data_IF_529575722032
#
_entry.id   IF_529575722032
#
_cell.length_a   1.000
_cell.length_b   1.000
_cell.length_c   1.000
_cell.angle_alpha   90.00
_cell.angle_beta   90.00
_cell.angle_gamma   90.00
#
_symmetry.space_group_name_H-M   'P 1'
#
loop_
_entity.id
_entity.type
_entity.pdbx_description
1 polymer ?
#
# COMPACT_ATOMS: atom_id res chain seq x y z
N UNK A 1 17.60 15.52 -11.87
CA UNK A 1 18.71 14.43 -12.33
C UNK A 1 18.65 12.83 -11.89
N UNK A 2 17.61 13.09 -9.97
CA UNK A 2 17.92 12.00 -9.63
C UNK A 2 16.40 11.40 -9.55
N UNK A 3 15.63 12.09 -10.12
CA UNK A 3 14.21 11.82 -10.13
C UNK A 3 14.12 10.91 -11.62
N UNK A 4 14.62 11.69 -12.72
CA UNK A 4 14.63 11.01 -13.73
C UNK A 4 14.91 9.42 -13.65
N UNK A 5 16.44 9.35 -13.45
CA UNK A 5 17.16 8.54 -13.31
C UNK A 5 16.23 7.21 -12.18
N UNK A 6 15.32 7.24 -11.36
CA UNK A 6 14.53 6.48 -10.71
C UNK A 6 13.66 6.28 -11.53
N UNK A 7 12.82 7.66 -12.05
CA UNK A 7 11.69 6.62 -12.97
C UNK A 7 12.12 5.68 -14.24
N UNK A 8 13.36 5.80 -14.88
CA UNK A 8 13.79 4.83 -15.79
C UNK A 8 13.99 3.36 -15.11
N UNK A 9 14.70 3.57 -14.27
CA UNK A 9 15.44 2.25 -13.55
C UNK A 9 13.77 1.67 -13.37
N UNK A 10 13.37 2.47 -12.41
CA UNK A 10 11.66 2.05 -11.91
C UNK A 10 11.03 1.23 -13.06
N UNK A 11 10.62 2.04 -14.15
CA UNK A 11 10.30 1.46 -15.46
C UNK A 11 10.74 0.14 -16.22
N UNK A 12 11.97 0.17 -16.37
CA UNK A 12 12.74 -1.09 -16.52
C UNK A 12 12.54 -2.00 -15.59
N UNK A 13 12.18 -1.93 -14.55
CA UNK A 13 12.23 -3.08 -13.02
C UNK A 13 10.91 -3.41 -13.37
N UNK A 14 9.89 -2.92 -14.05
CA UNK A 14 8.60 -3.39 -13.95
C UNK A 14 8.14 -4.26 -15.00
N UNK A 15 8.62 -3.64 -16.13
CA UNK A 15 9.05 -4.07 -17.87
C UNK A 15 9.57 -5.45 -18.00
N UNK A 16 10.57 -5.68 -17.06
CA UNK A 16 11.43 -7.03 -16.70
C UNK A 16 10.78 -8.42 -15.80
N UNK A 17 9.88 -7.80 -14.50
CA UNK A 17 9.00 -7.99 -14.00
C UNK A 17 7.85 -9.00 -14.36
N UNK A 18 7.06 -8.04 -15.33
CA UNK A 18 5.94 -8.29 -16.14
C UNK A 18 6.69 -9.48 -17.01
N UNK A 19 7.82 -9.80 -17.84
CA UNK A 19 7.96 -10.46 -18.66
C UNK A 19 8.42 -11.51 -18.52
N UNK A 20 8.67 -11.93 -16.67
CA UNK A 20 9.10 -13.21 -16.02
C UNK A 20 7.78 -13.44 -15.75
N UNK A 21 6.75 -12.66 -15.88
CA UNK A 21 5.56 -13.48 -14.59
C UNK A 21 4.91 -13.76 -15.87
N UNK A 22 4.97 -13.52 -17.52
CA UNK A 22 4.30 -14.22 -18.45
C UNK A 22 4.94 -15.25 -18.89
N UNK A 23 6.78 -15.54 -19.21
CA UNK A 23 7.33 -16.55 -18.66
C UNK A 23 6.76 -17.76 -17.75
N UNK A 24 6.69 -17.46 -16.13
CA UNK A 24 6.24 -18.15 -15.34
C UNK A 24 4.64 -18.35 -15.50
N UNK A 25 3.67 -17.65 -16.56
CA UNK A 25 2.22 -17.92 -16.71
C UNK A 25 1.38 -17.72 -15.22
N UNK A 26 2.19 -16.21 -14.54
CA UNK A 26 1.17 -15.91 -13.97
C UNK A 26 1.26 -14.70 -14.30
N UNK A 27 0.23 -14.19 -13.52
CA UNK A 27 -1.17 -12.96 -14.07
C UNK A 27 -0.05 -11.72 -13.69
N UNK A 28 0.05 -10.54 -14.09
CA UNK A 28 0.58 -9.24 -14.14
C UNK A 28 -0.46 -8.60 -13.11
N UNK A 29 -0.94 -8.78 -13.03
CA UNK A 29 -2.35 -8.30 -11.68
C UNK A 29 -1.85 -8.90 -10.81
N UNK A 30 -1.53 -10.16 -10.23
CA UNK A 30 -0.61 -10.67 -9.16
C UNK A 30 0.39 -9.99 -8.66
N UNK A 31 1.52 -10.07 -9.82
CA UNK A 31 2.78 -9.35 -9.62
C UNK A 31 3.19 -7.95 -9.21
N UNK A 32 2.13 -7.41 -9.55
CA UNK A 32 1.80 -5.86 -9.42
C UNK A 32 1.14 -5.94 -7.88
N UNK A 33 -0.23 -6.66 -7.56
CA UNK A 33 -0.27 -6.72 -5.78
C UNK A 33 0.86 -7.36 -4.94
N UNK A 34 1.47 -8.22 -5.24
CA UNK A 34 2.56 -8.92 -4.43
C UNK A 34 3.63 -8.36 -4.59
N UNK A 35 4.63 -8.47 -5.88
CA UNK A 35 6.17 -8.15 -5.77
C UNK A 35 6.40 -6.27 -5.97
N UNK A 36 5.64 -5.96 -6.69
CA UNK A 36 5.64 -4.48 -7.04
C UNK A 36 5.09 -3.82 -5.92
N UNK A 37 3.93 -4.22 -4.98
CA UNK A 37 3.55 -3.78 -3.93
C UNK A 37 4.00 -3.87 -3.03
N UNK A 38 4.75 -4.69 -2.33
CA UNK A 38 5.78 -5.31 -1.25
C UNK A 38 6.72 -4.21 -1.55
N UNK A 39 7.32 -4.63 -2.82
CA UNK A 39 8.72 -3.90 -2.57
C UNK A 39 8.73 -2.10 -3.13
N UNK A 40 7.57 -1.57 -2.54
CA UNK A 40 7.58 0.01 -2.68
C UNK A 40 7.65 0.14 -1.45
N UNK A 41 6.64 -1.03 -0.39
CA UNK A 41 7.01 -0.82 1.26
C UNK A 41 7.73 -1.30 1.93
N UNK A 42 8.56 -2.17 1.62
CA UNK A 42 9.80 -2.84 1.90
C UNK A 42 10.88 -2.16 2.41
N UNK A 43 11.20 -1.14 1.74
CA UNK A 43 12.33 -0.04 2.45
C UNK A 43 11.57 0.71 3.79
N UNK A 44 10.66 0.94 3.44
CA UNK A 44 9.23 1.60 4.36
C UNK A 44 9.21 0.64 5.72
N UNK A 45 9.17 -0.64 5.59
CA UNK A 45 8.97 -1.85 6.47
C UNK A 45 10.83 -2.01 7.92
N UNK A 46 11.18 -1.73 6.67
CA UNK A 46 12.93 -1.78 6.90
C UNK A 46 13.33 -0.61 7.89
N UNK A 47 12.98 0.68 7.24
CA UNK A 47 13.46 1.91 8.49
C UNK A 47 12.29 1.66 9.70
N UNK A 48 10.91 1.52 9.25
CA UNK A 48 10.06 1.64 10.72
C UNK A 48 10.53 0.91 11.68
N UNK A 49 10.86 -0.80 11.78
CA UNK A 49 11.37 -1.49 12.52
C UNK A 49 12.79 -0.87 12.55
N UNK A 50 14.00 -0.10 11.76
CA UNK A 50 14.84 0.17 12.26
C UNK A 50 14.55 0.80 13.47
N UNK A 51 13.75 2.42 13.54
CA UNK A 51 13.14 3.08 14.04
C UNK A 51 12.64 2.73 15.51
N UNK A 52 12.05 1.53 15.23
CA UNK A 52 11.32 1.38 16.33
C UNK A 52 12.11 0.58 17.26
N UNK A 53 13.36 -0.25 16.49
CA UNK A 53 14.47 -0.87 17.61
C UNK A 53 15.66 0.03 18.60
N UNK A 54 16.13 1.03 17.25
CA UNK A 54 17.15 2.10 17.57
C UNK A 54 16.95 3.22 18.22
N UNK A 55 15.70 3.88 17.61
CA UNK A 55 15.18 5.13 17.67
C UNK A 55 14.36 5.65 19.05
N UNK A 56 15.24 4.77 20.36
CA UNK A 56 15.02 5.24 21.56
C UNK A 56 13.77 5.17 22.39
N UNK A 57 13.05 5.88 23.09
CA UNK A 57 11.79 5.97 23.55
C UNK A 57 10.49 6.25 22.69
N UNK A 58 11.02 7.36 21.63
CA UNK A 58 9.57 7.73 21.08
C UNK A 58 9.90 7.01 19.68
N UNK A 59 10.88 6.23 19.27
CA UNK A 59 11.39 5.39 18.34
C UNK A 59 10.01 5.18 17.00
N UNK A 60 9.38 4.13 18.70
CA UNK A 60 8.27 3.80 17.96
C UNK A 60 6.94 4.43 17.38
N UNK A 61 6.76 5.57 18.11
CA UNK A 61 5.67 6.61 17.80
C UNK A 61 6.24 7.57 16.53
N UNK A 62 7.80 7.68 16.39
CA UNK A 62 7.97 8.07 15.09
C UNK A 62 7.81 6.56 13.65
N UNK A 63 7.95 5.89 13.90
CA UNK A 63 7.54 4.37 13.16
C UNK A 63 6.25 4.72 12.79
N UNK A 64 5.50 4.76 13.90
CA UNK A 64 3.81 5.00 13.32
C UNK A 64 3.30 5.97 12.10
N UNK A 65 4.16 6.83 12.88
CA UNK A 65 3.62 8.59 11.91
C UNK A 65 4.33 8.06 10.69
N UNK A 66 5.31 7.99 10.33
CA UNK A 66 5.77 7.41 8.97
C UNK A 66 4.97 6.29 8.44
N UNK A 67 4.68 5.24 9.03
CA UNK A 67 3.76 4.41 8.39
C UNK A 67 2.63 4.35 7.66
N UNK A 68 2.63 5.53 8.74
CA UNK A 68 0.92 5.97 8.45
C UNK A 68 0.70 7.56 6.87
N UNK A 69 1.98 8.45 7.41
CA UNK A 69 1.99 9.74 6.95
C UNK A 69 2.76 8.96 5.15
N UNK A 70 3.30 8.09 5.05
CA UNK A 70 3.78 7.98 3.77
C UNK A 70 2.79 7.58 2.41
N UNK A 71 2.00 6.01 3.07
CA UNK A 71 0.92 5.58 2.50
C UNK A 71 -0.51 7.06 2.04
N UNK A 72 -0.59 7.95 3.00
CA UNK A 72 -1.48 8.82 3.09
C UNK A 72 -1.11 9.92 2.27
N UNK A 73 0.10 10.71 2.25
CA UNK A 73 0.66 11.46 0.79
C UNK A 73 0.67 10.60 -0.48
N UNK A 74 1.06 9.54 -0.41
CA UNK A 74 1.35 8.95 -1.93
C UNK A 74 -0.60 8.56 -2.49
N UNK A 75 -1.32 8.38 -1.28
CA UNK A 75 -2.96 8.40 -1.90
C UNK A 75 -3.37 9.56 -2.07
N UNK A 76 -3.18 10.92 -1.41
CA UNK A 76 -3.93 12.31 -1.47
C UNK A 76 -3.28 13.16 -2.70
N UNK A 77 -2.02 12.96 -2.82
CA UNK A 77 -1.13 13.70 -3.68
C UNK A 77 -1.06 12.71 -5.19
N UNK A 78 -0.11 11.69 -4.72
CA UNK A 78 -0.20 10.86 -6.01
C UNK A 78 -1.47 10.31 -6.44
N UNK A 79 -2.44 9.58 -6.39
CA UNK A 79 -3.98 9.39 -6.90
C UNK A 79 -4.57 11.09 -6.97
N UNK A 80 -4.48 11.47 -6.16
CA UNK A 80 -5.51 12.83 -6.36
C UNK A 80 -5.15 13.66 -7.42
N UNK A 81 -3.63 14.12 -7.51
CA UNK A 81 -3.42 14.88 -8.26
C UNK A 81 -3.15 14.16 -9.78
N UNK A 82 -3.07 12.72 -9.99
CA UNK A 82 -3.26 12.36 -11.54
C UNK A 82 -4.50 12.08 -11.47
N UNK A 83 -5.47 12.09 -10.93
CA UNK A 83 -7.06 12.23 -10.65
C UNK A 83 -7.31 13.42 -11.72
N UNK A 84 -7.18 14.23 -11.18
CA UNK A 84 -7.14 15.66 -11.14
C UNK A 84 -6.31 15.82 -13.10
N UNK A 85 -5.38 15.90 -13.12
CA UNK A 85 -4.70 15.75 -14.75
C UNK A 85 -5.63 15.38 -15.85
N UNK A 86 -5.68 13.87 -15.35
CA UNK A 86 -6.89 12.85 -16.15
C UNK A 86 -8.11 13.31 -16.73
N UNK A 87 -8.73 14.11 -15.37
CA UNK A 87 -10.12 14.65 -15.82
C UNK A 87 -9.55 16.03 -16.08
N UNK A 88 -8.46 17.10 -16.36
CA UNK A 88 -8.39 17.83 -17.37
C UNK A 88 -8.03 17.33 -18.66
N UNK A 89 -7.40 16.24 -19.06
CA UNK A 89 -7.24 16.56 -20.53
C UNK A 89 -8.25 15.35 -21.24
N UNK A 90 -8.99 14.90 -20.90
CA UNK A 90 -10.48 14.23 -21.09
C UNK A 90 -11.35 14.98 -21.16
N UNK A 91 -11.64 16.30 -20.73
CA UNK A 91 -12.42 17.48 -20.78
C UNK A 91 -13.06 17.90 -22.29
N UNK A 92 -14.09 17.59 -22.81
CA UNK A 92 -15.54 17.43 -22.09
C UNK A 92 -16.24 16.21 -21.68
N UNK A 93 -15.49 16.03 -21.76
CA UNK A 93 -15.83 13.97 -21.59
C UNK A 93 -16.14 13.78 -20.51
N UNK A 94 -16.13 12.75 -20.06
CA UNK A 94 -16.56 12.20 -18.46
C UNK A 94 -15.51 11.13 -18.38
N UNK A 95 -14.78 10.93 -17.19
CA UNK A 95 -13.50 10.17 -17.03
C UNK A 95 -14.14 9.17 -16.47
N UNK A 96 -14.35 7.83 -17.08
CA UNK A 96 -15.02 6.83 -16.60
C UNK A 96 -14.55 6.36 -15.56
N UNK A 97 -14.59 6.28 -14.35
CA UNK A 97 -13.59 5.42 -13.32
C UNK A 97 -14.15 4.02 -13.67
N UNK A 98 -13.40 2.72 -13.75
CA UNK A 98 -13.96 1.52 -13.71
C UNK A 98 -13.99 0.89 -12.64
N UNK A 99 -15.28 0.63 -12.33
CA UNK A 99 -15.54 -0.07 -11.53
C UNK A 99 -15.41 -1.50 -11.02
N UNK A 100 -14.33 -1.68 -10.70
CA UNK A 100 -13.75 -2.72 -10.27
C UNK A 100 -14.26 -3.71 -8.72
N UNK A 101 -14.78 -4.66 -8.81
CA UNK A 101 -15.30 -5.35 -7.51
C UNK A 101 -13.87 -5.37 -6.55
N UNK A 102 -12.67 -5.73 -7.25
CA UNK A 102 -11.26 -5.70 -6.38
C UNK A 102 -11.25 -4.33 -5.58
N UNK A 103 -11.46 -2.86 -6.09
CA UNK A 103 -11.23 -2.02 -5.30
C UNK A 103 -11.96 -1.76 -4.28
N UNK A 104 -13.25 -1.68 -4.60
CA UNK A 104 -14.06 -1.55 -3.42
C UNK A 104 -13.74 -2.70 -1.53
N UNK A 105 -13.07 -4.28 -2.51
CA UNK A 105 -12.68 -4.79 -1.07
C UNK A 105 -11.48 -4.70 -0.58
N UNK A 106 -10.55 -3.31 -1.55
CA UNK A 106 -9.48 -3.26 -0.74
C UNK A 106 -9.69 -1.58 -0.37
N UNK A 107 -10.48 -0.95 -0.52
CA UNK A 107 -11.16 0.10 0.56
C UNK A 107 -11.73 -0.59 1.51
N UNK A 108 -12.48 -1.58 1.42
CA UNK A 108 -12.86 -1.85 3.05
C UNK A 108 -11.91 -2.16 3.59
N UNK A 109 -11.01 -3.13 3.43
CA UNK A 109 -10.41 -3.66 4.38
C UNK A 109 -9.49 -2.00 5.06
N UNK A 110 -8.72 -1.65 4.03
CA UNK A 110 -8.35 -0.53 4.57
C UNK A 110 -9.15 0.40 5.56
N UNK A 111 -10.12 0.52 5.61
CA UNK A 111 -11.04 1.36 6.48
C UNK A 111 -11.63 0.29 7.51
N UNK A 112 -11.46 -0.58 7.35
CA UNK A 112 -11.30 -1.83 8.29
C UNK A 112 -9.75 -1.57 9.57
N UNK A 113 -8.85 -1.51 8.96
CA UNK A 113 -7.50 -1.38 9.29
C UNK A 113 -7.90 0.01 10.36
N UNK A 114 -8.02 1.10 9.48
CA UNK A 114 -8.05 2.48 10.58
C UNK A 114 -8.76 2.49 11.78
N UNK A 115 -10.24 1.70 10.96
CA UNK A 115 -11.09 1.76 12.46
C UNK A 115 -10.54 1.10 13.52
N UNK A 116 -9.94 -0.37 13.28
CA UNK A 116 -9.33 -0.80 14.45
C UNK A 116 -8.44 0.01 14.94
N UNK A 117 -7.61 0.26 14.58
CA UNK A 117 -6.25 1.07 14.83
C UNK A 117 -7.27 2.78 16.03
N UNK A 118 -8.11 3.59 15.18
CA UNK A 118 -8.76 4.36 15.70
C UNK A 118 -9.69 4.38 17.44
N UNK A 119 -10.30 2.64 17.03
CA UNK A 119 -10.43 2.33 18.54
C UNK A 119 -10.13 1.34 19.49
N UNK A 120 -9.16 0.99 19.83
CA UNK A 120 -7.88 0.20 20.49
C UNK A 120 -6.96 1.59 20.74
N UNK A 121 -6.61 2.49 20.28
CA UNK A 121 -5.40 3.79 20.50
C UNK A 121 -6.19 4.09 21.41
N UNK A 122 -7.42 4.66 21.34
CA UNK A 122 -8.22 5.35 22.62
C UNK A 122 -8.13 4.95 24.17
N UNK A 123 -8.41 3.86 23.72
CA UNK A 123 -8.91 2.46 24.54
C UNK A 123 -7.55 2.14 25.37
N UNK A 124 -6.50 2.05 24.87
CA UNK A 124 -5.01 2.08 25.66
C UNK A 124 -4.13 3.08 26.05
N UNK A 125 -4.73 4.40 26.35
CA UNK A 125 -4.31 5.19 26.53
C UNK A 125 -3.32 6.29 25.65
N UNK A 126 -3.81 5.82 24.24
CA UNK A 126 -2.68 6.38 23.18
C UNK A 126 -1.21 5.49 23.60
N UNK A 127 -0.86 4.47 24.52
CA UNK A 127 0.03 3.57 24.39
C UNK A 127 -0.04 2.72 22.94
N UNK A 128 1.31 2.35 22.61
CA UNK A 128 1.49 1.55 21.63
C UNK A 128 1.56 0.44 22.76
N UNK A 129 0.60 -0.60 21.78
CA UNK A 129 0.56 -2.14 23.21
C UNK A 129 0.81 -3.12 21.53
N UNK A 130 1.08 -4.17 21.95
CA UNK A 130 1.59 -5.46 21.21
C UNK A 130 0.46 -5.91 20.30
N UNK A 131 -0.87 -5.82 21.47
CA UNK A 131 -2.56 -6.02 20.68
C UNK A 131 -2.99 -5.52 19.32
N UNK A 132 -2.13 -3.78 19.32
CA UNK A 132 -2.62 -3.45 18.33
C UNK A 132 -1.61 -3.29 17.10
N UNK A 133 -0.66 -4.18 16.91
CA UNK A 133 0.22 -5.13 16.22
C UNK A 133 -0.40 -5.97 15.57
N UNK A 134 -0.76 -6.95 16.70
CA UNK A 134 -0.98 -8.50 16.32
C UNK A 134 -2.66 -8.18 15.01
N UNK A 135 -3.29 -7.17 15.87
CA UNK A 135 -4.55 -6.65 14.78
C UNK A 135 -4.65 -6.38 13.51
N UNK A 136 -4.14 -5.44 13.44
CA UNK A 136 -3.46 -5.14 11.99
C UNK A 136 -2.81 -5.96 10.97
N UNK A 137 -1.85 -7.08 11.64
CA UNK A 137 -1.27 -7.91 10.89
C UNK A 137 -2.24 -8.66 10.84
N UNK A 138 -2.93 -9.19 11.75
CA UNK A 138 -4.01 -9.97 11.15
C UNK A 138 -5.34 -10.03 10.44
N UNK A 139 -5.55 -8.75 10.05
CA UNK A 139 -6.31 -8.10 9.09
C UNK A 139 -5.70 -7.86 7.79
N UNK A 140 -3.79 -7.55 7.49
CA UNK A 140 -3.36 -7.83 6.47
C UNK A 140 -3.62 -9.10 5.56
N UNK A 141 -3.19 -10.26 6.69
CA UNK A 141 -2.98 -11.86 6.01
C UNK A 141 -4.11 -12.29 5.91
N UNK A 142 -5.70 -11.91 6.54
CA UNK A 142 -6.57 -11.80 6.23
C UNK A 142 -7.37 -11.23 4.39
N UNK A 143 -6.49 -10.32 4.94
CA UNK A 143 -7.03 -9.66 3.22
C UNK A 143 -5.98 -10.47 1.94
N UNK A 144 -4.47 -10.43 2.32
CA UNK A 144 -3.99 -11.29 1.09
C UNK A 144 -4.47 -12.32 1.11
N UNK A 145 -4.49 -13.64 1.97
CA UNK A 145 -5.23 -14.27 1.85
C UNK A 145 -6.76 -14.72 0.69
N UNK A 146 -7.56 -13.28 1.39
CA UNK A 146 -8.76 -13.63 0.15
C UNK A 146 -8.48 -12.98 -0.66
N UNK A 147 -7.62 -12.04 -1.34
CA UNK A 147 -7.20 -11.26 -2.31
C UNK A 147 -6.65 -12.98 -3.36
N UNK A 148 -5.60 -13.53 -2.74
CA UNK A 148 -4.96 -14.16 -3.32
C UNK A 148 -5.75 -15.29 -3.61
N UNK A 149 -6.53 -16.06 -3.00
CA UNK A 149 -8.02 -16.95 -2.88
C UNK A 149 -8.50 -16.98 -3.98
N UNK A 150 -9.07 -15.43 -4.33
CA UNK A 150 -9.63 -14.99 -5.38
C UNK A 150 -8.95 -14.93 -6.74
N UNK A 151 -7.86 -14.67 -6.75
CA UNK A 151 -6.75 -14.71 -7.72
C UNK A 151 -6.25 -16.00 -8.34
N UNK A 152 -6.76 -16.92 -7.54
CA UNK A 152 -6.53 -18.16 -8.11
C UNK A 152 -7.41 -18.85 -8.69
N UNK A 153 -8.84 -18.46 -8.28
CA UNK A 153 -10.00 -19.23 -8.58
C UNK A 153 -10.49 -19.16 -10.17
N UNK A 154 -9.87 -17.54 -10.64
CA UNK A 154 -9.87 -17.41 -12.20
C UNK A 154 -8.79 -17.65 -12.96
#
# INVERSE_FOLDING_TARGET
MSVAWTYIIAAELVCLLESYGNILGISPSILGLTVLAWGNSLNDLIANVAMAVNGGADGAQIAISGCYAGPMFNTLVGVGMSLVFSSWSEYPSSYVIPIDHSLYETIAFLMGGLLWALVILPKKDMKLDRYMGIGLVAIYLCFLFLRLAMLLVF
#
